data_IF_195380515939
#
_entry.id   IF_195380515939
#
_cell.length_a   1.000
_cell.length_b   1.000
_cell.length_c   1.000
_cell.angle_alpha   90.00
_cell.angle_beta   90.00
_cell.angle_gamma   90.00
#
_symmetry.space_group_name_H-M   'P 1'
#
loop_
_entity.id
_entity.type
_entity.pdbx_description
1 polymer ?
#
# COMPACT_ATOMS: atom_id res chain seq x y z
N UNK A 1 -33.43 -14.75 11.11
CA UNK A 1 -32.61 -13.59 10.46
C UNK A 1 -31.12 -12.94 11.24
N UNK A 2 -30.33 -12.95 10.52
CA UNK A 2 -28.91 -12.39 10.61
C UNK A 2 -28.92 -10.96 11.12
N UNK A 3 -28.63 -10.38 12.56
CA UNK A 3 -29.17 -9.06 12.53
C UNK A 3 -27.45 -8.13 12.56
N UNK A 4 -26.14 -8.99 12.35
CA UNK A 4 -25.06 -8.23 12.53
C UNK A 4 -24.00 -9.76 11.82
N UNK A 5 -23.47 -9.19 10.73
CA UNK A 5 -23.02 -10.15 9.96
C UNK A 5 -21.63 -10.60 10.85
N UNK A 6 -21.06 -9.66 11.46
CA UNK A 6 -19.64 -9.84 12.71
C UNK A 6 -20.31 -10.99 13.69
N UNK A 7 -21.23 -10.96 14.50
CA UNK A 7 -21.54 -11.58 15.25
C UNK A 7 -22.04 -12.98 14.88
N UNK A 8 -22.45 -13.04 13.48
CA UNK A 8 -22.71 -14.56 13.08
C UNK A 8 -21.11 -15.37 12.66
N UNK A 9 -20.12 -14.46 12.29
CA UNK A 9 -18.95 -14.92 12.00
C UNK A 9 -18.23 -15.42 13.36
N UNK A 10 -18.48 -14.62 14.51
CA UNK A 10 -18.00 -15.10 15.42
C UNK A 10 -18.85 -15.98 16.31
N UNK A 11 -19.79 -16.41 15.78
CA UNK A 11 -20.86 -17.64 16.59
C UNK A 11 -20.50 -18.74 15.59
N UNK A 12 -20.30 -18.81 14.11
CA UNK A 12 -19.24 -19.56 13.76
C UNK A 12 -18.14 -20.46 14.10
N UNK A 13 -17.31 -19.26 14.49
CA UNK A 13 -16.07 -19.40 14.66
C UNK A 13 -15.98 -20.20 16.33
N UNK A 14 -16.84 -20.44 17.11
CA UNK A 14 -17.43 -20.99 18.04
C UNK A 14 -17.86 -22.74 18.11
N UNK A 15 -18.79 -22.70 17.12
CA UNK A 15 -19.93 -23.34 16.82
C UNK A 15 -19.48 -24.95 15.89
N UNK A 16 -18.44 -24.13 14.63
CA UNK A 16 -17.94 -25.07 13.80
C UNK A 16 -16.59 -24.07 13.53
N UNK A 17 -15.18 -24.31 14.77
CA UNK A 17 -14.00 -23.79 14.07
C UNK A 17 -13.22 -23.70 13.00
N UNK A 18 -13.15 -25.61 12.78
CA UNK A 18 -12.21 -25.91 11.69
C UNK A 18 -13.08 -26.24 10.32
N UNK A 19 -14.31 -25.26 10.63
CA UNK A 19 -15.47 -25.11 8.74
C UNK A 19 -14.62 -24.25 8.32
N UNK A 20 -14.42 -24.39 6.57
CA UNK A 20 -14.02 -23.70 5.77
C UNK A 20 -14.80 -22.69 5.59
N UNK A 21 -14.59 -21.70 5.71
CA UNK A 21 -15.21 -19.95 5.48
C UNK A 21 -14.51 -19.75 4.23
N UNK A 22 -12.84 -19.88 3.79
CA UNK A 22 -12.93 -19.63 2.50
C UNK A 22 -11.92 -20.96 2.15
N UNK A 23 -12.42 -21.32 0.46
CA UNK A 23 -11.65 -22.43 -0.20
C UNK A 23 -11.56 -22.06 -1.56
N UNK A 24 -10.17 -21.96 -2.28
CA UNK A 24 -9.96 -21.61 -3.26
C UNK A 24 -8.71 -22.73 -3.27
N UNK A 25 -9.19 -23.50 -4.60
CA UNK A 25 -8.04 -25.22 -4.63
C UNK A 25 -7.34 -25.58 -3.78
N UNK A 26 -6.00 -25.18 -3.72
CA UNK A 26 -5.08 -25.57 -2.72
C UNK A 26 -5.53 -24.93 -0.79
N UNK A 27 -5.49 -23.76 -1.55
CA UNK A 27 -5.89 -23.14 0.60
C UNK A 27 -7.33 -22.78 0.72
N UNK A 28 -7.45 -23.62 2.18
CA UNK A 28 -8.62 -23.57 2.81
C UNK A 28 -8.57 -23.04 4.01
N UNK A 29 -8.99 -21.59 4.78
CA UNK A 29 -9.05 -20.89 5.61
C UNK A 29 -10.50 -21.61 6.53
N UNK A 30 -10.20 -21.60 7.96
CA UNK A 30 -11.43 -21.80 8.98
C UNK A 30 -12.19 -20.91 9.30
N UNK A 31 -13.16 -20.65 9.95
CA UNK A 31 -13.89 -20.26 10.37
C UNK A 31 -12.73 -19.49 11.94
N UNK A 32 -12.13 -20.57 12.65
CA UNK A 32 -11.32 -19.67 13.47
C UNK A 32 -10.37 -19.14 13.29
N UNK A 33 -9.57 -19.02 11.52
CA UNK A 33 -8.46 -18.75 11.35
C UNK A 33 -8.68 -17.14 11.04
N UNK A 34 -10.02 -16.79 10.46
CA UNK A 34 -11.00 -16.09 9.91
C UNK A 34 -11.14 -14.96 10.95
N UNK A 35 -11.57 -15.60 12.57
CA UNK A 35 -11.48 -14.73 13.42
C UNK A 35 -10.29 -14.43 14.27
N UNK A 36 -9.64 -15.10 14.48
CA UNK A 36 -8.04 -14.88 14.78
C UNK A 36 -7.43 -13.92 14.01
N UNK A 37 -7.56 -13.52 12.78
CA UNK A 37 -7.29 -13.20 11.69
C UNK A 37 -7.02 -12.00 11.85
N UNK A 38 -8.89 -11.65 11.97
CA UNK A 38 -9.52 -10.41 11.67
C UNK A 38 -9.21 -9.69 12.81
N UNK A 39 -8.83 -10.19 14.54
CA UNK A 39 -8.88 -9.80 15.33
C UNK A 39 -7.74 -9.27 15.31
N UNK A 40 -6.80 -10.02 15.09
CA UNK A 40 -5.28 -8.96 15.11
C UNK A 40 -5.14 -7.78 13.97
N UNK A 41 -5.89 -8.08 13.26
CA UNK A 41 -6.26 -6.97 12.09
C UNK A 41 -6.57 -5.77 13.08
N UNK A 42 -8.03 -6.21 13.59
CA UNK A 42 -8.78 -4.86 14.36
C UNK A 42 -7.96 -4.62 15.46
N UNK A 43 -7.37 -5.32 16.33
CA UNK A 43 -6.20 -4.92 17.32
C UNK A 43 -5.53 -3.96 17.10
N UNK A 44 -4.54 -4.38 16.01
CA UNK A 44 -3.43 -3.18 15.48
C UNK A 44 -4.03 -1.81 14.76
N UNK A 45 -5.36 -1.67 14.34
CA UNK A 45 -6.00 -0.88 13.63
C UNK A 45 -6.47 0.18 15.18
N UNK A 46 -6.93 -0.56 16.10
CA UNK A 46 -6.78 0.42 17.11
C UNK A 46 -5.97 0.79 18.05
N UNK A 47 -4.89 0.44 18.09
CA UNK A 47 -3.67 0.83 18.50
C UNK A 47 -3.44 1.86 17.31
N UNK A 48 -3.29 1.89 16.71
CA UNK A 48 -3.40 3.18 15.91
C UNK A 48 -4.07 4.67 15.71
N UNK A 49 -3.47 5.94 16.09
CA UNK A 49 -4.20 7.17 15.96
C UNK A 49 -5.17 7.05 14.41
N UNK A 50 -5.98 6.83 14.47
CA UNK A 50 -6.91 6.76 13.27
C UNK A 50 -8.13 7.52 13.41
N UNK A 51 -8.49 8.43 12.54
CA UNK A 51 -9.70 8.80 12.71
C UNK A 51 -10.81 8.25 12.03
N UNK A 52 -11.92 8.55 12.65
CA UNK A 52 -12.99 8.12 12.03
C UNK A 52 -13.65 8.68 10.61
N UNK A 53 -13.19 10.22 9.98
CA UNK A 53 -13.40 10.71 9.22
C UNK A 53 -12.86 10.40 7.66
N UNK A 54 -11.71 9.48 7.93
CA UNK A 54 -11.66 9.06 6.54
C UNK A 54 -11.38 7.52 6.42
N UNK A 55 -11.76 6.92 5.37
CA UNK A 55 -11.53 5.61 5.13
C UNK A 55 -10.59 5.07 4.86
N UNK A 56 -10.72 3.45 5.37
CA UNK A 56 -9.36 2.56 5.45
C UNK A 56 -9.42 1.59 4.10
N UNK A 57 -8.21 1.66 3.39
CA UNK A 57 -8.15 0.83 1.39
C UNK A 57 -7.28 -0.59 2.10
N UNK A 58 -8.49 -1.41 1.23
CA UNK A 58 -7.97 -2.33 1.02
C UNK A 58 -7.61 -3.08 -0.17
N UNK A 59 -6.13 -3.00 -0.40
CA UNK A 59 -5.28 -3.15 -1.60
C UNK A 59 -4.95 -4.49 -1.63
N UNK A 60 -5.54 -5.67 -3.03
CA UNK A 60 -5.17 -6.90 -2.91
C UNK A 60 -6.14 -7.35 -3.78
N UNK A 61 -6.04 -9.02 -3.80
CA UNK A 61 -6.87 -9.64 -5.06
C UNK A 61 -8.00 -10.54 -3.94
N UNK A 62 -8.81 -11.42 -4.82
CA UNK A 62 -9.48 -12.05 -4.29
C UNK A 62 -9.13 -13.19 -3.48
N UNK A 63 -8.68 -13.31 -2.76
CA UNK A 63 -7.58 -13.65 -1.92
C UNK A 63 -8.37 -13.55 -0.04
N UNK A 64 -7.85 -14.87 0.56
CA UNK A 64 -8.45 -14.59 2.10
C UNK A 64 -7.95 -13.76 2.74
N UNK A 65 -7.20 -12.38 2.51
CA UNK A 65 -6.57 -11.61 3.38
C UNK A 65 -7.50 -10.25 2.56
N UNK A 66 -7.87 -10.32 1.79
CA UNK A 66 -8.73 -9.76 1.46
C UNK A 66 -10.07 -9.57 2.25
N UNK A 67 -10.64 -10.75 2.78
CA UNK A 67 -11.83 -11.25 3.36
C UNK A 67 -11.27 -10.54 4.91
N UNK A 68 -10.39 -11.44 5.08
CA UNK A 68 -10.07 -11.14 6.97
C UNK A 68 -9.69 -9.31 7.30
N UNK A 69 -9.20 -9.20 5.82
CA UNK A 69 -9.34 -7.14 6.43
C UNK A 69 -10.50 -6.66 6.58
N UNK A 70 -11.16 -6.79 5.59
CA UNK A 70 -12.89 -6.64 5.94
C UNK A 70 -13.22 -6.64 7.06
N UNK A 71 -13.00 -7.62 7.19
CA UNK A 71 -13.87 -8.27 8.88
C UNK A 71 -12.55 -7.74 9.79
N UNK A 72 -11.67 -7.30 10.09
CA UNK A 72 -11.16 -6.55 10.66
C UNK A 72 -10.96 -5.07 11.19
N UNK A 73 -11.06 -4.36 9.73
CA UNK A 73 -11.53 -3.35 9.62
C UNK A 73 -13.02 -2.84 10.25
N UNK A 74 -13.71 -4.04 9.74
CA UNK A 74 -15.37 -3.33 10.18
C UNK A 74 -15.13 -3.76 11.44
N UNK A 75 -14.58 -4.91 12.59
CA UNK A 75 -14.43 -5.07 13.94
C UNK A 75 -13.85 -3.67 14.41
N UNK A 76 -13.00 -3.15 14.11
CA UNK A 76 -12.35 -1.70 14.47
C UNK A 76 -13.08 -0.59 14.19
N UNK A 77 -14.60 -0.56 13.62
CA UNK A 77 -15.32 0.74 13.33
C UNK A 77 -14.78 1.33 12.18
N UNK A 78 -13.97 1.19 11.56
CA UNK A 78 -13.55 1.62 10.12
C UNK A 78 -14.32 1.32 8.75
N UNK A 79 -14.55 2.56 8.32
CA UNK A 79 -15.07 1.93 6.54
C UNK A 79 -13.60 1.81 6.13
N UNK A 80 -14.24 0.60 4.95
CA UNK A 80 -13.18 0.32 4.01
C UNK A 80 -13.54 0.72 3.13
N UNK A 81 -12.81 0.70 1.89
CA UNK A 81 -12.61 0.42 0.35
C UNK A 81 -11.86 -0.41 -0.39
N UNK A 82 -12.52 -1.59 -0.73
CA UNK A 82 -11.80 -2.57 -1.40
C UNK A 82 -10.60 -2.23 -2.69
N UNK A 83 -9.78 -2.21 -3.05
CA UNK A 83 -9.13 -1.95 -4.26
C UNK A 83 -8.60 -3.38 -5.31
N UNK A 84 -9.20 -3.48 -6.10
CA UNK A 84 -8.83 -4.93 -7.01
C UNK A 84 -7.45 -4.42 -7.43
N UNK A 85 -6.33 -5.51 -7.12
CA UNK A 85 -5.02 -5.13 -7.62
C UNK A 85 -4.72 -5.28 -9.28
N UNK A 86 -5.70 -5.33 -9.85
CA UNK A 86 -5.64 -5.41 -11.73
C UNK A 86 -6.77 -4.44 -11.99
N UNK A 87 -6.90 -3.72 -10.89
CA UNK A 87 -8.00 -2.23 -11.59
C UNK A 87 -6.50 -1.42 -12.34
N UNK A 88 -7.14 -0.61 -13.14
CA UNK A 88 -6.24 0.36 -13.85
C UNK A 88 -5.73 1.17 -12.63
N UNK A 89 -4.32 1.73 -13.11
CA UNK A 89 -3.75 2.91 -12.50
C UNK A 89 -4.78 3.92 -12.60
N UNK A 90 -5.31 4.09 -13.47
CA UNK A 90 -5.98 5.28 -13.51
C UNK A 90 -7.11 5.24 -12.45
N UNK A 91 -7.68 4.51 -12.40
CA UNK A 91 -8.77 3.88 -11.27
C UNK A 91 -8.49 3.86 -10.16
N UNK A 92 -6.99 3.27 -9.75
CA UNK A 92 -6.93 3.29 -8.64
C UNK A 92 -6.73 5.23 -7.50
N UNK A 93 -6.07 5.75 -8.83
CA UNK A 93 -5.60 6.97 -9.05
C UNK A 93 -6.77 7.68 -8.21
N UNK A 94 -7.49 7.97 -8.86
CA UNK A 94 -9.09 8.14 -8.94
C UNK A 94 -9.43 8.46 -7.62
N UNK A 95 -9.43 6.75 -7.38
CA UNK A 95 -9.82 6.24 -5.85
C UNK A 95 -9.70 7.11 -4.83
N UNK A 96 -8.35 6.92 -4.96
CA UNK A 96 -7.01 7.50 -4.05
C UNK A 96 -7.42 9.00 -3.74
N UNK A 97 -7.20 9.68 -4.59
CA UNK A 97 -7.25 11.31 -4.70
C UNK A 97 -9.03 11.54 -3.95
N UNK A 98 -9.89 11.06 -4.39
CA UNK A 98 -11.12 11.23 -3.79
C UNK A 98 -11.17 10.73 -2.36
N UNK A 99 -10.86 9.63 -1.95
CA UNK A 99 -10.92 9.21 -0.63
C UNK A 99 -10.12 8.92 0.60
N UNK A 100 -8.97 9.86 -0.24
CA UNK A 100 -8.12 10.34 0.72
C UNK A 100 -7.75 9.47 2.39
N UNK A 101 -7.38 8.02 1.57
CA UNK A 101 -7.70 7.39 2.92
C UNK A 101 -6.58 7.47 3.81
N UNK A 102 -7.03 7.35 5.23
CA UNK A 102 -6.07 7.68 6.30
C UNK A 102 -4.48 6.47 6.10
N UNK A 103 -5.19 5.09 6.07
CA UNK A 103 -4.00 3.67 5.46
C UNK A 103 -4.67 2.94 4.72
N UNK A 104 -3.92 2.69 4.10
CA UNK A 104 -3.96 1.56 2.87
C UNK A 104 -2.68 0.21 3.60
N UNK A 105 -4.14 -1.01 3.59
CA UNK A 105 -3.69 -2.10 3.76
C UNK A 105 -3.42 -2.96 2.95
N UNK A 106 -2.05 -3.53 2.05
CA UNK A 106 -1.89 -4.29 1.03
C UNK A 106 -0.81 -5.57 1.72
N UNK A 107 -1.57 -6.74 0.89
CA UNK A 107 -0.61 -7.68 1.16
C UNK A 107 0.27 -8.41 0.45
N UNK A 108 1.73 -8.52 0.28
CA UNK A 108 2.51 -8.73 -1.33
C UNK A 108 2.77 -7.68 -1.78
N UNK A 109 2.47 -6.88 -1.90
CA UNK A 109 2.73 -5.44 -2.62
C UNK A 109 3.71 -4.90 -1.76
N UNK A 110 4.48 -5.35 -1.57
CA UNK A 110 6.17 -4.82 -1.30
C UNK A 110 6.40 -3.32 -2.17
N UNK A 111 6.52 -2.64 -1.65
CA UNK A 111 7.51 -1.47 -2.25
C UNK A 111 9.09 -1.95 -2.16
N UNK A 112 9.10 -2.41 -2.95
CA UNK A 112 10.73 -3.20 -3.12
C UNK A 112 11.92 -1.97 -2.70
N UNK A 113 11.72 -1.06 -3.46
CA UNK A 113 12.78 0.34 -3.65
C UNK A 113 11.80 1.46 -4.13
N UNK A 114 11.83 2.41 -2.90
CA UNK A 114 11.52 4.23 -3.73
C UNK A 114 12.59 4.18 -4.23
N UNK A 115 12.62 4.68 -5.70
CA UNK A 115 13.50 5.89 -6.45
C UNK A 115 13.51 7.33 -6.87
N UNK A 116 14.72 7.72 -6.92
CA UNK A 116 14.60 9.64 -7.11
C UNK A 116 15.56 9.34 -7.99
N UNK A 117 14.68 9.98 -8.97
CA UNK A 117 15.23 10.53 -10.11
C UNK A 117 15.62 12.03 -10.63
N UNK A 118 16.90 12.14 -10.48
CA UNK A 118 17.27 13.74 -10.24
C UNK A 118 18.00 14.00 -11.45
N UNK A 119 17.55 15.35 -12.16
CA UNK A 119 18.15 15.95 -13.17
C UNK A 119 18.71 17.56 -12.21
N UNK A 120 19.39 17.66 -12.61
CA UNK A 120 20.62 18.62 -11.88
C UNK A 120 20.29 19.58 -12.66
N UNK A 121 19.73 21.31 -11.78
CA UNK A 121 20.12 22.92 -12.73
C UNK A 121 21.60 22.72 -13.41
N UNK A 122 21.67 23.39 -14.20
CA UNK A 122 23.00 23.62 -14.80
C UNK A 122 24.03 24.63 -13.16
N UNK A 123 25.43 24.49 -13.39
CA UNK A 123 25.96 24.40 -12.48
C UNK A 123 26.03 23.90 -10.91
N UNK A 124 24.97 23.22 -10.78
CA UNK A 124 24.65 22.04 -9.37
C UNK A 124 25.77 21.18 -9.46
N UNK A 125 26.02 20.40 -10.73
CA UNK A 125 27.05 19.78 -10.51
C UNK A 125 28.68 19.90 -10.01
N UNK A 126 28.97 21.00 -11.06
CA UNK A 126 29.81 22.08 -11.01
C UNK A 126 30.31 22.34 -9.78
N UNK A 127 29.61 22.71 -8.74
CA UNK A 127 29.18 22.72 -7.48
C UNK A 127 29.87 22.23 -6.19
N UNK A 128 29.63 20.55 -6.73
CA UNK A 128 29.75 19.63 -5.69
C UNK A 128 30.77 18.70 -6.21
N UNK A 129 31.48 18.16 -5.55
CA UNK A 129 32.82 17.38 -5.81
C UNK A 129 32.41 15.91 -6.05
N UNK A 130 31.32 15.36 -5.67
CA UNK A 130 30.54 14.43 -5.96
C UNK A 130 29.21 13.63 -5.57
N UNK A 131 28.71 13.17 -6.62
CA UNK A 131 27.35 12.81 -6.63
C UNK A 131 26.89 12.39 -5.03
N UNK A 132 27.51 11.69 -4.41
CA UNK A 132 26.96 11.21 -3.30
C UNK A 132 27.14 11.90 -2.62
N UNK A 133 27.62 13.06 -2.09
CA UNK A 133 27.93 14.02 -1.31
C UNK A 133 26.09 14.91 -1.60
N UNK A 134 26.15 14.92 -3.02
CA UNK A 134 24.62 15.80 -2.84
C UNK A 134 23.71 14.38 -2.56
N UNK A 135 23.57 13.59 -2.75
CA UNK A 135 22.74 12.24 -2.17
C UNK A 135 23.12 12.09 -0.83
N UNK A 136 23.84 12.29 -0.23
CA UNK A 136 24.03 12.99 1.43
C UNK A 136 22.88 13.73 1.88
N UNK A 137 22.92 14.89 0.95
CA UNK A 137 22.68 16.20 1.46
C UNK A 137 20.97 16.46 1.22
N UNK A 138 20.88 15.67 -0.13
CA UNK A 138 19.31 15.84 -0.34
C UNK A 138 18.50 14.42 0.46
N UNK A 139 19.07 13.31 1.17
CA UNK A 139 18.74 12.37 2.02
C UNK A 139 18.78 13.19 3.62
N UNK A 140 19.58 13.96 3.78
CA UNK A 140 19.41 14.41 5.25
C UNK A 140 18.50 15.04 5.30
N UNK A 141 18.26 16.41 4.27
CA UNK A 141 17.14 17.29 4.26
C UNK A 141 15.77 16.35 4.03
N UNK A 142 15.77 15.50 3.20
CA UNK A 142 14.09 14.77 3.23
C UNK A 142 14.04 14.06 4.66
N UNK A 143 14.89 14.03 5.19
CA UNK A 143 15.05 13.33 6.54
C UNK A 143 14.34 13.98 7.74
N UNK A 144 14.25 15.62 7.46
CA UNK A 144 13.56 16.57 8.30
C UNK A 144 12.34 16.26 7.98
N UNK A 145 11.81 16.43 6.89
CA UNK A 145 10.21 16.60 6.34
C UNK A 145 9.74 14.94 6.28
N UNK A 146 9.87 14.18 5.64
CA UNK A 146 9.60 12.88 5.47
C UNK A 146 9.84 11.87 6.70
N UNK A 147 8.93 10.85 6.56
CA UNK A 147 9.57 9.29 7.27
C UNK A 147 10.45 8.51 6.70
N UNK A 148 11.86 8.14 7.53
CA UNK A 148 12.26 7.05 7.11
C UNK A 148 11.70 6.02 5.63
N UNK A 149 10.99 5.60 5.85
CA UNK A 149 10.18 5.05 4.64
C UNK A 149 9.98 5.12 3.64
N UNK A 150 9.79 6.54 3.54
CA UNK A 150 9.72 7.58 2.43
C UNK A 150 10.53 8.28 1.62
N UNK A 151 12.19 7.96 2.33
CA UNK A 151 13.45 7.83 1.86
C UNK A 151 13.90 6.94 0.74
N UNK A 152 14.12 7.75 -1.21
CA UNK A 152 14.32 6.53 -1.91
C UNK A 152 15.85 6.12 -1.21
N UNK A 153 15.42 4.63 -1.59
CA UNK A 153 16.77 3.86 -1.42
C UNK A 153 18.03 4.31 -2.36
N UNK A 154 17.29 4.70 -3.38
CA UNK A 154 18.32 4.83 -4.83
C UNK A 154 18.41 6.12 -5.69
N UNK A 155 19.51 6.86 -5.65
CA UNK A 155 19.48 7.89 -5.91
C UNK A 155 19.71 7.93 -7.70
N UNK A 156 19.09 7.97 -8.94
CA UNK A 156 19.75 8.28 -10.08
C UNK A 156 19.90 9.75 -10.72
N UNK A 157 21.48 10.26 -10.90
CA UNK A 157 21.57 11.32 -11.69
C UNK A 157 21.10 11.19 -13.85
N UNK A 158 21.12 12.42 -13.80
CA UNK A 158 20.22 12.36 -15.74
C UNK A 158 20.61 13.60 -16.01
N UNK A 159 20.93 14.05 -17.34
CA UNK A 159 20.87 15.11 -17.80
C UNK A 159 19.67 15.58 -18.53
N UNK A 160 18.93 14.26 -18.80
CA UNK A 160 17.28 15.40 -18.65
C UNK A 160 16.78 13.32 -18.37
N UNK A 161 14.69 13.90 -18.51
CA UNK A 161 14.17 12.92 -18.23
C UNK A 161 14.11 12.08 -19.66
N UNK A 162 13.74 10.53 -20.10
CA UNK A 162 13.46 10.19 -21.22
C UNK A 162 12.29 10.46 -21.75
N UNK A 163 12.27 10.74 -22.97
CA UNK A 163 10.82 11.19 -23.85
C UNK A 163 10.27 10.74 -24.60
N UNK A 164 9.15 10.50 -24.55
CA UNK A 164 8.12 9.70 -25.85
C UNK A 164 8.62 10.00 -27.30
N UNK A 165 8.15 9.92 -28.27
CA UNK A 165 8.60 10.28 -29.57
C UNK A 165 7.47 11.39 -29.96
N UNK A 166 6.22 12.05 -28.81
CA UNK A 166 5.42 13.09 -29.17
C UNK A 166 6.41 14.26 -27.97
N UNK A 167 8.00 13.97 -27.40
CA UNK A 167 8.24 14.95 -26.71
C UNK A 167 7.95 15.22 -25.32
N UNK A 168 6.82 14.10 -24.40
CA UNK A 168 6.46 14.03 -23.30
C UNK A 168 7.31 13.25 -22.50
N UNK A 169 7.83 13.15 -21.14
CA UNK A 169 8.29 12.37 -20.29
C UNK A 169 8.11 10.98 -20.52
N UNK A 170 8.62 10.15 -20.91
CA UNK A 170 8.66 8.64 -20.99
C UNK A 170 8.70 8.28 -19.41
N UNK A 171 7.20 7.96 -18.86
CA UNK A 171 7.64 7.01 -17.66
C UNK A 171 6.67 5.68 -17.42
N UNK A 172 6.67 5.36 -18.42
CA UNK A 172 6.88 4.05 -18.62
C UNK A 172 8.08 3.14 -19.33
N UNK A 173 8.65 3.71 -20.02
CA UNK A 173 9.88 3.28 -20.20
C UNK A 173 10.94 3.76 -18.33
N UNK A 174 11.00 4.38 -17.92
CA UNK A 174 11.22 4.86 -16.66
C UNK A 174 10.95 3.70 -15.36
N UNK A 175 9.33 3.24 -15.36
CA UNK A 175 8.92 2.28 -14.84
C UNK A 175 9.68 0.87 -14.88
N UNK A 176 10.03 0.32 -16.44
CA UNK A 176 10.67 -0.67 -16.46
C UNK A 176 12.02 -0.61 -16.28
N UNK A 177 12.74 0.69 -16.34
CA UNK A 177 14.62 0.11 -15.95
C UNK A 177 14.48 -0.12 -14.74
N UNK A 178 13.53 0.13 -14.32
CA UNK A 178 13.65 0.22 -12.41
C UNK A 178 13.36 -1.00 -12.02
N UNK A 179 12.28 -1.87 -12.65
CA UNK A 179 11.73 -3.41 -12.40
C UNK A 179 12.43 -4.26 -13.20
N UNK A 180 13.84 -4.00 -13.41
CA UNK A 180 14.69 -4.83 -14.20
C UNK A 180 15.93 -4.99 -13.61
#
# INVERSE_FOLDING_TARGET
>A
MIRDTIQAIEGFAKSQPDYPVYDILESQETYQQLKEDSDRLAAYLGEQDLSEKFPLVIFGGQDYHMLASFVGMTKSGHASIPIDSHSSHERIKGILEVAQPELIVAKDHKVQNLLALLILKDGVRERNDRDIDMTKAIKTSLLTIKMPYMIPSKFIYRDDLPKTSNGKNDMKSLINEVNS
#
